data_IF_313164020733
#
_entry.id   IF_313164020733
#
_cell.length_a   1.000
_cell.length_b   1.000
_cell.length_c   1.000
_cell.angle_alpha   90.00
_cell.angle_beta   90.00
_cell.angle_gamma   90.00
#
_symmetry.space_group_name_H-M   'P 1'
#
loop_
_entity.id
_entity.type
_entity.pdbx_description
1 polymer ?
#
# COMPACT_ATOMS: atom_id res chain seq x y z
N UNK A 1 -16.62 25.08 4.19
CA UNK A 1 -15.92 23.85 4.85
C UNK A 1 -15.27 23.60 3.97
N UNK A 2 -13.97 23.34 4.24
CA UNK A 2 -12.77 22.70 3.35
C UNK A 2 -12.26 21.82 4.02
N UNK A 3 -12.68 20.70 3.29
CA UNK A 3 -12.23 19.31 2.95
C UNK A 3 -10.43 19.27 2.94
N UNK A 4 -9.41 19.16 3.52
CA UNK A 4 -8.57 18.77 3.73
C UNK A 4 -8.02 17.08 3.48
N UNK A 5 -8.02 16.85 2.31
CA UNK A 5 -7.50 15.97 1.88
C UNK A 5 -5.95 15.46 1.95
N UNK A 6 -5.48 14.84 3.28
CA UNK A 6 -4.21 14.74 3.70
C UNK A 6 -3.92 13.35 3.32
N UNK A 7 -3.61 12.86 2.28
CA UNK A 7 -3.75 11.66 1.32
C UNK A 7 -3.56 11.71 0.03
N UNK A 8 -2.74 11.43 -1.40
CA UNK A 8 -2.16 11.83 -2.02
C UNK A 8 -2.19 13.08 -2.81
N UNK A 9 -1.24 13.79 -2.19
CA UNK A 9 -0.27 14.52 -3.40
C UNK A 9 -0.15 13.96 -4.91
N UNK A 10 -0.53 13.36 -5.35
CA UNK A 10 -1.09 12.65 -6.84
C UNK A 10 -0.58 14.66 -7.58
N UNK A 11 0.75 14.36 -7.76
CA UNK A 11 0.91 15.06 -8.44
C UNK A 11 1.70 14.42 -9.87
N UNK A 12 0.23 14.18 -10.62
CA UNK A 12 0.06 14.00 -11.93
C UNK A 12 1.59 15.02 -12.45
N UNK A 13 2.63 14.79 -12.43
CA UNK A 13 3.92 15.28 -13.06
C UNK A 13 3.39 14.79 -14.50
N UNK A 14 2.76 15.30 -15.33
CA UNK A 14 3.04 15.00 -16.54
C UNK A 14 4.17 15.52 -17.50
N UNK A 15 5.08 15.24 -16.94
CA UNK A 15 6.01 15.38 -17.37
C UNK A 15 6.44 14.06 -19.04
N UNK A 16 5.50 14.59 -19.45
CA UNK A 16 5.47 13.71 -21.31
C UNK A 16 5.90 15.27 -21.98
N UNK A 17 7.38 15.05 -21.76
CA UNK A 17 8.18 16.35 -22.53
C UNK A 17 9.73 16.32 -22.67
N UNK A 18 10.67 16.86 -23.37
CA UNK A 18 11.91 16.40 -23.44
C UNK A 18 12.88 17.08 -22.02
N UNK A 19 12.30 17.35 -21.41
CA UNK A 19 12.74 17.55 -20.09
C UNK A 19 13.17 16.46 -19.13
N UNK A 20 12.23 14.67 -19.02
CA UNK A 20 12.15 13.64 -18.84
C UNK A 20 13.70 13.28 -19.33
N UNK A 21 13.48 13.93 -20.47
CA UNK A 21 14.64 12.88 -21.58
C UNK A 21 16.14 13.78 -21.27
N UNK A 22 16.03 14.51 -20.50
CA UNK A 22 17.36 15.46 -20.33
C UNK A 22 17.97 14.63 -19.04
N UNK A 23 17.12 13.96 -17.99
CA UNK A 23 17.76 13.85 -16.83
C UNK A 23 17.08 12.36 -16.33
N UNK A 24 16.95 11.51 -17.73
CA UNK A 24 17.33 10.10 -17.40
C UNK A 24 18.24 9.33 -18.59
N UNK A 25 18.63 8.61 -18.77
CA UNK A 25 19.31 7.60 -19.15
C UNK A 25 18.27 7.48 -20.96
N UNK A 26 18.64 7.47 -22.04
CA UNK A 26 17.57 7.63 -22.72
C UNK A 26 16.66 6.02 -22.92
N UNK A 27 17.53 4.85 -22.68
CA UNK A 27 16.66 3.39 -22.55
C UNK A 27 15.85 3.79 -21.38
N UNK A 28 16.60 4.26 -20.29
CA UNK A 28 15.39 4.62 -18.87
C UNK A 28 13.88 4.95 -19.19
N UNK A 29 14.29 6.49 -19.98
CA UNK A 29 12.61 6.85 -20.82
C UNK A 29 12.40 6.43 -21.04
N UNK A 30 12.63 5.56 -22.11
CA UNK A 30 11.84 4.59 -22.74
C UNK A 30 11.52 3.37 -22.11
N UNK A 31 11.66 2.65 -20.96
CA UNK A 31 11.50 1.68 -20.22
C UNK A 31 10.03 2.35 -19.09
N UNK A 32 10.52 3.28 -18.82
CA UNK A 32 9.42 4.10 -17.51
C UNK A 32 7.96 4.48 -18.91
N UNK A 33 8.10 4.99 -19.86
CA UNK A 33 7.32 5.52 -21.02
C UNK A 33 6.21 4.22 -21.00
N UNK A 34 6.91 3.16 -21.28
CA UNK A 34 6.01 1.33 -21.81
C UNK A 34 5.57 0.69 -20.57
N UNK A 35 6.34 1.57 -19.58
CA UNK A 35 5.29 1.15 -18.42
C UNK A 35 4.08 2.06 -18.19
N UNK A 36 4.39 3.15 -17.86
CA UNK A 36 3.04 4.05 -17.72
C UNK A 36 1.47 3.65 -19.20
N UNK A 37 2.29 3.11 -19.70
CA UNK A 37 1.30 2.64 -21.14
C UNK A 37 0.98 1.20 -21.02
N UNK A 38 1.25 0.32 -20.06
CA UNK A 38 0.98 -1.08 -19.58
C UNK A 38 1.69 -2.02 -20.87
N UNK A 39 2.82 -1.09 -21.54
CA UNK A 39 3.43 -1.78 -23.30
C UNK A 39 4.38 -3.30 -22.85
N UNK A 40 4.04 -3.84 -22.36
CA UNK A 40 4.77 -5.28 -21.53
C UNK A 40 5.72 -5.70 -22.83
N UNK A 41 5.18 -5.88 -23.89
CA UNK A 41 6.99 -5.77 -24.69
C UNK A 41 7.95 -5.10 -25.29
N UNK A 42 7.20 -4.00 -24.64
CA UNK A 42 8.06 -2.62 -24.59
C UNK A 42 9.02 -2.32 -23.81
N UNK A 43 8.76 -2.99 -22.28
CA UNK A 43 9.09 -3.08 -20.90
C UNK A 43 10.00 -4.34 -21.77
N UNK A 44 9.87 -5.44 -22.32
CA UNK A 44 10.88 -6.58 -22.28
C UNK A 44 12.11 -6.05 -23.25
N UNK A 45 11.50 -5.38 -24.47
CA UNK A 45 12.83 -4.79 -24.93
C UNK A 45 13.80 -3.90 -24.02
N UNK A 46 13.13 -3.07 -23.47
CA UNK A 46 14.22 -2.30 -22.88
C UNK A 46 14.87 -3.03 -21.52
N UNK A 47 14.26 -4.11 -21.18
CA UNK A 47 15.12 -5.00 -19.94
C UNK A 47 16.53 -5.80 -20.99
N UNK A 48 16.22 -6.27 -22.13
CA UNK A 48 16.62 -6.91 -22.90
C UNK A 48 17.92 -6.17 -23.45
N UNK A 49 17.90 -4.69 -23.52
CA UNK A 49 18.91 -4.09 -23.98
C UNK A 49 19.62 -3.36 -23.22
N UNK A 50 19.44 -3.83 -21.81
CA UNK A 50 20.12 -4.18 -20.57
C UNK A 50 19.85 -2.74 -19.88
N UNK A 51 18.69 -2.22 -20.05
CA UNK A 51 18.28 -1.20 -18.87
C UNK A 51 17.83 -1.83 -17.32
N UNK A 52 18.36 -1.37 -16.18
CA UNK A 52 18.30 -1.40 -14.73
C UNK A 52 16.79 -1.94 -14.59
N UNK A 53 16.07 -3.16 -14.52
CA UNK A 53 14.98 -3.14 -13.94
C UNK A 53 14.67 -2.48 -12.83
N UNK A 54 15.47 -2.12 -11.41
CA UNK A 54 15.38 -1.23 -10.83
C UNK A 54 16.09 0.13 -10.81
N UNK A 55 15.42 0.78 -12.17
CA UNK A 55 15.45 2.42 -12.70
C UNK A 55 14.68 2.70 -11.47
N UNK A 56 14.66 4.35 -11.19
CA UNK A 56 13.96 5.22 -10.36
C UNK A 56 14.12 6.30 -11.61
N UNK A 57 12.42 6.51 -11.55
CA UNK A 57 12.37 8.02 -12.38
C UNK A 57 12.62 8.90 -11.70
N UNK A 58 11.96 10.31 -12.16
CA UNK A 58 12.54 11.62 -11.72
C UNK A 58 12.05 11.54 -10.13
N UNK A 59 11.27 11.05 -9.89
CA UNK A 59 10.32 11.12 -8.57
C UNK A 59 10.68 10.10 -7.73
N UNK A 60 11.90 9.69 -8.02
CA UNK A 60 12.79 8.14 -7.30
C UNK A 60 12.29 6.83 -6.90
N UNK A 61 10.63 6.53 -7.69
CA UNK A 61 9.79 5.92 -7.19
C UNK A 61 10.35 4.81 -8.94
N UNK A 62 10.26 3.23 -7.98
CA UNK A 62 11.11 2.11 -9.05
C UNK A 62 10.23 1.74 -10.32
N UNK A 63 10.19 1.75 -11.36
CA UNK A 63 9.11 0.69 -12.34
C UNK A 63 8.37 0.03 -11.96
N UNK A 64 8.49 -0.65 -10.77
CA UNK A 64 7.81 -1.69 -10.15
C UNK A 64 6.55 -1.60 -9.51
N UNK A 65 7.02 0.06 -9.03
CA UNK A 65 6.15 0.74 -8.19
C UNK A 65 5.23 1.69 -9.29
N UNK A 66 5.76 2.23 -10.21
CA UNK A 66 5.27 2.79 -11.12
C UNK A 66 4.07 2.49 -11.75
N UNK A 67 4.44 0.81 -12.27
CA UNK A 67 3.62 0.39 -13.07
C UNK A 67 2.51 0.00 -11.93
N UNK A 68 2.38 -0.54 -10.93
CA UNK A 68 1.51 -0.87 -9.57
C UNK A 68 0.67 0.15 -9.48
N UNK A 69 1.15 1.54 -8.92
CA UNK A 69 0.62 2.89 -8.98
C UNK A 69 -0.08 3.10 -10.21
N UNK A 70 -0.08 2.80 -11.59
CA UNK A 70 -0.71 2.79 -12.67
C UNK A 70 -1.63 1.91 -13.00
N UNK A 71 -1.92 1.08 -12.30
CA UNK A 71 -2.33 -0.33 -13.04
C UNK A 71 -2.01 -1.28 -14.09
N UNK A 72 -0.72 -1.05 -14.50
CA UNK A 72 -0.02 -1.53 -15.39
C UNK A 72 0.54 -2.79 -15.37
N UNK A 73 -0.53 -3.90 -15.30
CA UNK A 73 -0.49 -5.30 -14.65
C UNK A 73 0.90 -5.88 -15.32
N UNK A 74 0.64 -5.83 -16.79
CA UNK A 74 1.43 -6.84 -17.27
C UNK A 74 3.08 -5.95 -17.31
N UNK A 75 2.94 -5.19 -17.32
CA UNK A 75 4.47 -4.30 -17.44
C UNK A 75 4.90 -4.62 -15.78
N UNK A 76 4.26 -4.78 -14.61
CA UNK A 76 4.78 -5.29 -13.82
C UNK A 76 5.03 -6.84 -13.49
N UNK A 77 4.46 -7.38 -14.06
CA UNK A 77 4.78 -8.92 -14.31
C UNK A 77 5.64 -9.47 -15.24
N UNK A 78 6.13 -8.24 -16.28
CA UNK A 78 7.30 -8.52 -16.77
C UNK A 78 8.72 -7.76 -16.28
N UNK A 79 8.25 -6.73 -15.26
CA UNK A 79 9.36 -6.52 -14.00
C UNK A 79 9.70 -7.44 -13.42
N UNK A 80 8.88 -7.95 -12.45
CA UNK A 80 9.04 -8.98 -11.59
C UNK A 80 9.54 -10.53 -11.89
N UNK A 81 9.41 -10.45 -13.33
CA UNK A 81 10.28 -11.76 -13.83
C UNK A 81 11.75 -11.83 -13.93
N UNK A 82 11.93 -10.21 -13.88
CA UNK A 82 13.55 -10.04 -14.31
C UNK A 82 14.51 -10.47 -13.02
N UNK A 83 15.23 -11.13 -13.34
CA UNK A 83 16.27 -11.25 -12.69
C UNK A 83 17.13 -10.35 -11.86
N UNK A 84 16.88 -10.26 -10.66
CA UNK A 84 17.60 -9.05 -9.46
C UNK A 84 16.81 -8.12 -9.36
N UNK A 85 15.45 -8.23 -9.45
CA UNK A 85 14.76 -7.12 -9.24
C UNK A 85 14.67 -7.21 -7.66
N UNK A 86 14.51 -6.31 -7.07
CA UNK A 86 14.52 -5.75 -5.78
C UNK A 86 12.73 -5.19 -5.39
N UNK A 87 12.30 -6.39 -4.99
CA UNK A 87 10.51 -6.36 -4.44
C UNK A 87 10.70 -5.57 -3.33
N UNK A 88 11.67 -5.23 -2.59
CA UNK A 88 11.89 -4.69 -1.40
C UNK A 88 12.18 -3.20 -1.77
N UNK A 89 12.41 -2.70 -2.69
CA UNK A 89 12.68 -1.06 -3.16
C UNK A 89 11.91 -0.06 -2.38
N UNK A 90 12.18 0.71 -1.99
CA UNK A 90 10.75 2.03 -1.43
C UNK A 90 10.91 2.66 -2.18
N UNK A 91 9.99 3.51 -2.81
CA UNK A 91 9.64 4.82 -3.21
C UNK A 91 9.95 5.64 -1.74
N UNK A 92 9.99 7.73 -2.44
CA UNK A 92 10.77 8.73 -1.10
C UNK A 92 9.46 8.54 -0.23
N UNK A 93 8.64 7.95 0.19
CA UNK A 93 7.58 7.77 1.49
C UNK A 93 7.25 7.03 1.89
N UNK A 94 8.90 5.99 1.17
CA UNK A 94 9.04 4.39 1.99
C UNK A 94 8.45 3.50 1.64
N UNK A 95 7.02 3.62 0.69
CA UNK A 95 6.24 2.70 0.00
C UNK A 95 6.89 0.94 -0.61
N UNK A 96 6.65 0.13 -0.90
CA UNK A 96 7.23 -1.22 -1.37
C UNK A 96 6.03 -1.73 -2.45
N UNK A 97 6.82 -1.67 -3.61
CA UNK A 97 5.51 -3.11 -4.36
C UNK A 97 4.14 -3.80 -3.78
N UNK A 98 4.34 -4.31 -2.58
CA UNK A 98 3.53 -5.17 -1.82
C UNK A 98 2.24 -4.04 -0.99
N UNK A 99 2.60 -3.14 -0.56
CA UNK A 99 2.15 -2.21 0.12
C UNK A 99 1.08 -1.29 -0.95
N UNK A 100 1.67 -0.69 -1.98
CA UNK A 100 1.26 -0.29 -3.01
C UNK A 100 0.19 -0.86 -4.01
N UNK A 101 0.14 -2.64 -3.97
CA UNK A 101 -0.38 -3.23 -4.23
C UNK A 101 -1.67 -3.70 -3.62
N UNK A 102 -1.76 -3.38 -2.14
CA UNK A 102 -2.58 -4.10 -1.01
C UNK A 102 -3.60 -2.79 -1.12
N UNK A 103 -3.07 -1.23 -1.19
CA UNK A 103 -3.65 0.03 -1.29
C UNK A 103 -4.57 0.00 -2.63
N UNK A 104 -3.62 -0.47 -3.43
CA UNK A 104 -4.93 -0.86 -5.06
C UNK A 104 -5.62 -1.31 -4.66
N UNK A 105 -5.80 -2.56 -3.85
CA UNK A 105 -6.71 -3.54 -3.76
C UNK A 105 -6.13 -4.72 -5.16
N UNK A 106 -5.34 -4.65 -5.47
CA UNK A 106 -4.95 -5.61 -6.90
C UNK A 106 -4.53 -6.95 -6.23
N UNK A 107 -5.48 -7.74 -5.96
CA UNK A 107 -5.22 -8.93 -5.39
C UNK A 107 -4.44 -9.72 -6.26
N UNK A 108 -4.63 -10.26 -7.24
CA UNK A 108 -3.71 -11.49 -8.20
C UNK A 108 -2.15 -10.51 -7.73
N UNK A 109 -2.37 -9.18 -8.24
CA UNK A 109 -0.64 -8.39 -7.96
C UNK A 109 0.01 -9.00 -6.27
N UNK A 110 -0.68 -8.80 -5.39
CA UNK A 110 -0.46 -9.25 -3.85
C UNK A 110 -0.13 -10.96 -3.71
N UNK A 111 -1.07 -11.41 -4.56
CA UNK A 111 -0.57 -12.92 -4.32
C UNK A 111 0.81 -12.78 -5.37
N UNK A 112 1.00 -12.62 -6.44
CA UNK A 112 2.31 -12.99 -6.92
C UNK A 112 3.63 -12.10 -6.34
N UNK A 113 3.39 -10.90 -5.52
CA UNK A 113 4.39 -10.39 -4.91
C UNK A 113 4.47 -10.95 -3.68
N UNK A 114 3.25 -11.83 -3.05
CA UNK A 114 3.87 -12.73 -2.11
C UNK A 114 4.61 -14.12 -2.84
N UNK A 115 4.45 -14.46 -3.63
CA UNK A 115 4.71 -15.97 -3.75
C UNK A 115 5.84 -15.45 -4.23
N UNK A 116 6.54 -14.13 -4.66
CA UNK A 116 8.09 -14.19 -4.80
C UNK A 116 8.85 -13.94 -4.13
N UNK A 117 7.79 -14.06 -2.94
CA UNK A 117 9.32 -14.01 -1.52
C UNK A 117 8.98 -12.19 -1.13
N UNK A 118 7.97 -11.47 -1.83
CA UNK A 118 8.19 -10.08 -1.01
C UNK A 118 7.30 -10.22 0.62
N UNK A 119 8.40 -8.89 1.04
CA UNK A 119 8.11 -9.12 2.92
C UNK A 119 6.90 -8.60 3.36
N UNK A 120 5.95 -9.52 3.53
CA UNK A 120 5.08 -9.19 4.35
C UNK A 120 5.25 -7.97 5.77
N UNK A 121 6.09 -8.18 6.43
CA UNK A 121 6.28 -7.15 7.62
C UNK A 121 7.78 -6.89 7.68
N UNK A 122 7.70 -5.23 8.01
CA UNK A 122 8.58 -3.98 7.87
C UNK A 122 8.16 -3.31 9.30
N UNK A 123 9.71 -2.54 9.83
CA UNK A 123 9.86 -1.30 10.95
C UNK A 123 8.28 -0.39 9.95
N UNK A 124 7.50 0.18 10.75
CA UNK A 124 6.77 1.04 10.42
C UNK A 124 5.50 0.36 9.88
N UNK A 125 5.17 1.72 8.44
CA UNK A 125 4.18 1.09 7.83
C UNK A 125 4.47 -0.05 7.03
N UNK A 126 2.97 -1.39 7.22
CA UNK A 126 3.39 -2.41 6.94
C UNK A 126 2.25 -2.52 5.74
N UNK A 127 2.16 -3.55 4.58
CA UNK A 127 1.12 -3.79 3.61
C UNK A 127 -0.07 -4.02 4.27
N UNK A 128 -0.11 -4.53 5.95
CA UNK A 128 -1.58 -4.71 6.17
C UNK A 128 -2.11 -3.09 6.80
N UNK A 129 -1.43 -2.26 6.83
CA UNK A 129 -1.80 -0.90 7.04
C UNK A 129 -2.55 -0.35 5.55
N UNK A 130 -2.25 -0.35 4.59
CA UNK A 130 -2.38 -0.36 3.36
C UNK A 130 -3.85 -1.17 2.64
N UNK A 131 -3.29 -2.56 2.86
CA UNK A 131 -5.23 -3.22 2.77
C UNK A 131 -6.01 -2.73 3.70
N UNK A 132 -5.35 -2.28 4.69
CA UNK A 132 -6.89 -1.41 5.68
C UNK A 132 -7.67 -0.21 5.35
N UNK A 133 -6.97 0.53 4.91
CA UNK A 133 -7.06 1.95 4.90
C UNK A 133 -7.54 1.73 3.41
N UNK A 134 -7.28 0.79 2.61
CA UNK A 134 -7.67 0.50 1.16
C UNK A 134 -9.31 -0.23 1.58
N UNK A 135 -9.52 -0.92 2.34
CA UNK A 135 -10.85 -1.23 2.77
C UNK A 135 -10.53 -3.38 2.00
N UNK A 136 -9.98 -3.80 1.48
CA UNK A 136 -9.65 -5.16 1.18
C UNK A 136 -9.90 -5.99 2.15
N UNK A 137 -10.84 -6.64 2.51
CA UNK A 137 -11.32 -8.19 2.92
C UNK A 137 -10.59 -9.37 2.98
N UNK A 138 -10.29 -9.44 1.24
CA UNK A 138 -9.82 -10.23 0.80
C UNK A 138 -8.10 -9.93 0.64
N UNK A 139 -7.73 -9.23 0.48
CA UNK A 139 -5.91 -8.42 1.07
C UNK A 139 -5.93 -8.56 2.47
N UNK A 140 -6.36 -8.06 3.08
CA UNK A 140 -6.64 -8.23 4.56
C UNK A 140 -6.71 -9.53 5.45
N UNK A 141 -7.09 -10.62 4.65
CA UNK A 141 -7.06 -11.94 5.21
C UNK A 141 -5.76 -12.77 4.66
N UNK A 142 -5.47 -12.17 3.21
CA UNK A 142 -4.56 -12.80 2.87
C UNK A 142 -2.89 -12.63 3.21
N UNK A 143 -2.80 -11.26 3.97
CA UNK A 143 -1.49 -10.58 4.26
C UNK A 143 -1.45 -11.60 5.67
N UNK A 144 -2.75 -11.52 6.62
CA UNK A 144 -2.82 -12.05 7.67
C UNK A 144 -2.35 -13.62 7.68
N UNK A 145 -2.63 -14.61 6.09
CA UNK A 145 -2.82 -16.01 6.63
C UNK A 145 -0.87 -16.10 5.94
N UNK A 146 -0.50 -14.72 5.43
CA UNK A 146 1.23 -14.80 5.37
C UNK A 146 1.91 -14.21 6.45
N UNK A 147 1.29 -13.95 7.37
CA UNK A 147 1.63 -13.96 8.79
C UNK A 147 1.99 -12.53 9.00
N UNK A 148 1.18 -11.46 8.78
CA UNK A 148 1.27 -10.37 8.86
C UNK A 148 1.19 -9.56 10.43
N UNK A 149 1.41 -8.95 11.24
CA UNK A 149 1.72 -8.66 11.80
C UNK A 149 0.39 -7.76 12.26
N UNK A 150 -0.55 -8.53 13.00
CA UNK A 150 -2.00 -7.47 13.12
C UNK A 150 -2.39 -6.24 13.52
N UNK A 151 -0.87 -6.10 14.56
CA UNK A 151 -1.28 -4.90 15.45
C UNK A 151 0.33 -4.15 15.00
N UNK A 152 0.90 -4.39 13.85
CA UNK A 152 1.73 -4.05 13.86
C UNK A 152 1.41 -2.38 13.76
N UNK A 153 2.63 -1.53 14.43
CA UNK A 153 2.58 -0.11 14.28
C UNK A 153 3.50 0.70 13.62
N UNK A 154 2.73 1.70 13.22
CA UNK A 154 3.66 3.02 12.09
C UNK A 154 4.24 3.56 13.28
N UNK A 155 5.24 4.81 12.24
CA UNK A 155 5.77 5.66 13.30
C UNK A 155 4.90 6.37 14.31
N UNK A 156 3.90 6.66 13.94
CA UNK A 156 3.01 7.44 14.77
C UNK A 156 2.27 6.33 16.03
N UNK A 157 2.41 4.99 16.06
CA UNK A 157 2.19 3.85 16.91
C UNK A 157 0.17 3.88 16.26
N UNK A 158 0.03 4.53 15.38
CA UNK A 158 -1.29 3.31 14.54
C UNK A 158 -1.22 2.45 13.98
N UNK A 159 -2.39 1.52 14.46
CA UNK A 159 -2.28 -0.22 13.82
C UNK A 159 -2.82 -0.22 12.91
N UNK A 160 -3.35 -1.31 11.64
CA UNK A 160 -4.20 -1.46 10.97
C UNK A 160 -5.97 -1.10 11.14
N UNK A 161 -6.05 -1.31 12.23
CA UNK A 161 -7.36 -1.67 12.84
C UNK A 161 -7.75 -0.08 12.71
N UNK A 162 -7.06 0.76 13.21
CA UNK A 162 -6.81 2.66 13.42
C UNK A 162 -7.26 2.97 12.22
N UNK A 163 -6.01 2.26 10.68
CA UNK A 163 -6.23 2.97 9.77
C UNK A 163 -7.91 2.85 9.46
N UNK A 164 -7.85 1.07 9.42
CA UNK A 164 -9.45 1.08 8.91
C UNK A 164 -10.35 1.68 9.19
N UNK A 165 -10.50 2.13 10.66
CA UNK A 165 -11.34 2.77 11.28
C UNK A 165 -11.39 4.07 10.62
N UNK A 166 -10.89 4.63 10.46
CA UNK A 166 -10.07 6.23 10.32
C UNK A 166 -10.87 6.54 8.80
N UNK A 167 -10.51 5.06 8.65
CA UNK A 167 -10.42 5.40 6.86
C UNK A 167 -12.49 5.00 6.44
N UNK A 168 -12.84 4.30 7.31
CA UNK A 168 -14.42 3.69 7.02
C UNK A 168 -14.29 2.50 6.48
N UNK A 169 -13.37 1.75 7.15
CA UNK A 169 -13.63 0.74 5.69
C UNK A 169 -14.43 -0.80 6.76
N UNK A 170 -15.81 -0.75 7.01
CA UNK A 170 -16.20 -2.00 7.49
C UNK A 170 -15.69 -3.08 7.29
N UNK A 171 -15.33 -3.65 6.20
CA UNK A 171 -14.76 -5.34 6.00
C UNK A 171 -13.92 -5.05 6.13
N UNK A 172 -12.78 -4.38 6.46
CA UNK A 172 -11.51 -4.48 6.89
C UNK A 172 -11.61 -4.40 8.03
N UNK A 173 -12.12 -3.50 8.67
CA UNK A 173 -12.84 -3.11 10.54
C UNK A 173 -12.93 -4.93 11.06
N UNK A 174 -13.84 -5.60 10.50
CA UNK A 174 -14.55 -6.96 10.44
C UNK A 174 -13.80 -7.77 10.23
N UNK A 175 -12.83 -7.93 9.32
CA UNK A 175 -12.00 -8.96 9.86
C UNK A 175 -10.68 -8.58 10.03
N UNK A 176 -10.07 -7.82 10.73
CA UNK A 176 -9.44 -7.48 11.46
C UNK A 176 -9.66 -7.63 13.26
N UNK A 177 -11.19 -7.24 13.26
CA UNK A 177 -11.51 -7.53 14.83
C UNK A 177 -11.55 -9.17 15.00
N UNK A 178 -12.06 -10.11 13.98
CA UNK A 178 -12.73 -11.24 13.87
C UNK A 178 -11.20 -12.20 13.74
N UNK A 179 -10.17 -11.45 13.43
CA UNK A 179 -8.80 -12.34 13.46
C UNK A 179 -7.89 -11.88 14.87
N UNK A 180 -8.30 -10.55 15.85
CA UNK A 180 -7.77 -10.68 16.64
C UNK A 180 -7.32 -9.34 17.44
N UNK A 181 -7.09 -8.47 16.37
CA UNK A 181 -6.47 -7.45 16.53
C UNK A 181 -6.96 -6.59 17.92
N UNK A 182 -6.37 -5.81 18.50
CA UNK A 182 -6.34 -5.65 19.57
C UNK A 182 -6.46 -4.27 19.58
N UNK A 183 -8.30 -3.74 19.41
CA UNK A 183 -8.86 -2.52 19.53
C UNK A 183 -9.05 -1.37 20.62
N UNK A 184 -7.97 -2.06 21.71
CA UNK A 184 -7.99 -0.87 23.17
C UNK A 184 -6.51 -0.02 22.53
N UNK A 185 -5.25 -0.40 21.81
CA UNK A 185 -4.36 0.31 21.72
C UNK A 185 -4.79 1.31 21.04
N UNK A 186 -3.79 2.42 21.29
CA UNK A 186 -3.54 3.52 21.36
C UNK A 186 -2.76 4.06 20.96
N UNK A 187 -2.98 4.98 19.73
CA UNK A 187 -1.74 5.64 18.79
C UNK A 187 -0.80 6.55 19.98
N UNK A 188 0.27 6.62 19.56
CA UNK A 188 1.45 7.78 19.99
C UNK A 188 1.08 9.37 20.03
N UNK A 189 0.47 9.52 18.80
CA UNK A 189 0.00 10.95 18.97
C UNK A 189 -0.93 11.54 19.13
N UNK A 190 -2.23 11.63 19.29
CA UNK A 190 -3.59 11.42 19.34
C UNK A 190 -4.15 10.51 20.50
N UNK A 191 -3.14 9.68 21.06
CA UNK A 191 -3.84 8.74 22.00
C UNK A 191 -5.07 8.59 21.88
N UNK A 192 -5.34 8.24 20.50
CA UNK A 192 -6.88 7.33 20.78
C UNK A 192 -7.00 6.24 19.68
N UNK A 193 -8.02 5.42 20.60
CA UNK A 193 -8.39 4.01 19.64
C UNK A 193 -8.68 4.12 18.23
N UNK A 194 -8.40 2.52 17.78
CA UNK A 194 -9.43 2.39 16.23
C UNK A 194 -11.14 3.56 16.87
N UNK A 195 -11.93 2.72 17.73
CA UNK A 195 -12.94 3.53 17.69
C UNK A 195 -13.07 5.29 17.98
N UNK A 196 -11.64 6.00 18.52
CA UNK A 196 -11.44 6.80 18.85
C UNK A 196 -11.16 7.66 17.03
N UNK A 197 -10.26 7.11 16.47
CA UNK A 197 -10.53 7.48 15.44
C UNK A 197 -11.73 7.42 14.16
N UNK A 198 -12.45 6.47 14.60
CA UNK A 198 -13.55 6.50 13.75
C UNK A 198 -14.70 7.80 14.03
N UNK A 199 -14.91 7.70 15.28
CA UNK A 199 -15.20 9.22 15.79
C UNK A 199 -14.86 10.16 15.00
N UNK A 200 -13.17 10.73 15.42
CA UNK A 200 -12.62 11.68 15.01
C UNK A 200 -13.12 11.99 13.06
N UNK A 201 -13.27 10.91 12.57
CA UNK A 201 -13.52 10.77 11.41
C UNK A 201 -14.99 10.69 10.99
N UNK A 202 -15.92 11.07 11.66
CA UNK A 202 -17.41 11.53 11.48
C UNK A 202 -17.24 9.67 10.87
N UNK A 203 -16.88 8.62 11.46
CA UNK A 203 -17.96 7.28 11.23
C UNK A 203 -18.48 6.93 12.55
N UNK A 204 -19.13 7.07 13.22
CA UNK A 204 -20.05 6.49 14.71
C UNK A 204 -20.06 4.93 14.14
N UNK A 205 -21.30 5.02 12.87
CA UNK A 205 -21.29 3.21 13.36
C UNK A 205 -20.06 2.00 13.42
N UNK A 206 -18.64 2.73 12.67
CA UNK A 206 -17.80 2.05 12.86
C UNK A 206 -17.23 1.76 14.30
N UNK A 207 -17.15 3.20 14.66
CA UNK A 207 -17.06 3.10 16.52
C UNK A 207 -17.65 2.09 16.96
N UNK A 208 -19.12 2.29 17.11
CA UNK A 208 -20.66 1.65 17.43
C UNK A 208 -19.96 -0.08 17.38
N UNK A 209 -19.41 -0.41 16.07
CA UNK A 209 -19.30 -1.97 15.56
C UNK A 209 -18.06 -2.58 16.38
N UNK A 210 -16.74 -1.49 16.51
CA UNK A 210 -15.92 -1.62 17.23
C UNK A 210 -16.37 -2.03 18.53
N UNK A 211 -16.96 -1.36 19.19
CA UNK A 211 -17.50 -0.97 20.95
C UNK A 211 -18.41 -2.29 21.53
N UNK A 212 -19.13 -2.53 19.99
CA UNK A 212 -20.23 -3.85 20.32
C UNK A 212 -19.02 -5.27 20.29
N UNK A 213 -17.92 -5.18 19.41
CA UNK A 213 -16.67 -6.36 20.08
C UNK A 213 -16.55 -6.29 21.20
N UNK A 214 -15.90 -5.09 21.70
CA UNK A 214 -15.36 -5.32 22.73
C UNK A 214 -16.08 -5.60 23.72
N UNK A 215 -17.30 -4.85 24.06
CA UNK A 215 -18.69 -5.74 24.89
C UNK A 215 -18.96 -7.01 24.91
N UNK A 216 -18.82 -7.65 23.74
CA UNK A 216 -19.04 -9.30 23.66
C UNK A 216 -18.18 -9.62 24.14
N UNK A 217 -16.63 -9.25 24.12
CA UNK A 217 -15.70 -9.92 24.65
C UNK A 217 -15.35 -9.56 25.97
N UNK A 218 -16.31 -9.10 27.43
CA UNK A 218 -16.48 -8.05 28.59
C UNK A 218 -15.32 -7.44 28.59
N UNK A 219 -14.52 -6.44 27.68
CA UNK A 219 -13.68 -5.35 27.51
C UNK A 219 -14.48 -4.09 27.72
N UNK A 220 -14.63 -3.17 28.23
CA UNK A 220 -14.93 -1.63 28.55
C UNK A 220 -14.63 -1.09 27.01
N UNK A 221 -15.13 -0.63 26.48
CA UNK A 221 -14.98 0.35 25.45
C UNK A 221 -14.56 1.68 26.25
N UNK A 222 -13.51 2.60 25.65
CA UNK A 222 -12.83 3.61 25.92
C UNK A 222 -12.53 4.85 25.09
#
# INVERSE_FOLDING_TARGET
MKRRYWLLASVAIMLSGPALAAALPPGEVDLFRAVEQDRANSVKKSLAAGVNPNARDLGGETALIVAIRNDANDAATVLMDQKGIDLEAKAPNGNTALMMAAYRKNQPLVIDLLRRGAKVNQSGWTALHYAAAGGSAEITNLLLDHKAQIDAESPSGMTPLMMAAREGQEDAVKVLLARGANATLKDGGFHLTAAGFALKADKPWIAKAIDAHLAAKGIKPQ
#
